data_IF_977367091459
#
_entry.id   IF_977367091459
#
_cell.length_a   1.000
_cell.length_b   1.000
_cell.length_c   1.000
_cell.angle_alpha   90.00
_cell.angle_beta   90.00
_cell.angle_gamma   90.00
#
_symmetry.space_group_name_H-M   'P 1'
#
loop_
_entity.id
_entity.type
_entity.pdbx_description
1 polymer ?
#
# COMPACT_ATOMS: atom_id res chain seq x y z
N UNK A 1 7.77 -25.35 -16.53
CA UNK A 1 8.29 -26.68 -15.52
C UNK A 1 9.37 -25.86 -14.43
N UNK A 2 9.27 -25.37 -13.51
CA UNK A 2 10.18 -25.30 -12.19
C UNK A 2 10.33 -26.50 -12.16
N UNK A 3 11.75 -26.83 -12.16
CA UNK A 3 12.72 -27.97 -11.31
C UNK A 3 11.73 -28.65 -10.55
N UNK A 4 11.03 -29.77 -9.88
CA UNK A 4 11.22 -29.76 -9.19
C UNK A 4 12.43 -30.41 -8.00
N UNK A 5 13.41 -30.48 -8.26
CA UNK A 5 15.00 -30.12 -7.46
C UNK A 5 15.04 -28.91 -6.77
N UNK A 6 14.47 -27.30 -6.67
CA UNK A 6 14.80 -26.33 -6.92
C UNK A 6 13.56 -26.28 -5.48
N UNK A 7 12.71 -26.11 -5.47
CA UNK A 7 11.50 -26.58 -4.67
C UNK A 7 12.15 -27.10 -3.27
N UNK A 8 12.63 -27.96 -3.18
CA UNK A 8 12.90 -28.98 -2.28
C UNK A 8 14.14 -28.24 -1.17
N UNK A 9 15.18 -28.09 -2.29
CA UNK A 9 16.36 -27.11 -1.37
C UNK A 9 15.83 -25.83 -0.68
N UNK A 10 15.77 -24.98 -1.45
CA UNK A 10 14.53 -23.62 -1.02
C UNK A 10 14.21 -23.41 0.23
N UNK A 11 12.84 -24.93 0.51
CA UNK A 11 12.21 -25.04 1.26
C UNK A 11 12.95 -25.62 2.68
N UNK A 12 14.14 -26.30 2.53
CA UNK A 12 15.32 -26.80 3.51
C UNK A 12 16.36 -25.73 3.97
N UNK A 13 16.16 -25.02 3.21
CA UNK A 13 17.37 -23.31 3.30
C UNK A 13 16.51 -22.74 4.37
N UNK A 14 14.98 -22.00 3.61
CA UNK A 14 14.26 -21.25 4.70
C UNK A 14 14.21 -22.17 6.19
N UNK A 15 13.67 -23.22 6.28
CA UNK A 15 13.61 -24.13 7.57
C UNK A 15 14.43 -24.06 8.54
N UNK A 16 15.60 -24.20 7.84
CA UNK A 16 17.11 -24.32 8.45
C UNK A 16 17.04 -22.77 9.41
N UNK A 17 17.23 -21.92 8.60
CA UNK A 17 17.66 -20.60 8.29
C UNK A 17 16.36 -19.46 9.34
N UNK A 18 15.01 -19.82 8.91
CA UNK A 18 14.16 -19.34 9.40
C UNK A 18 12.72 -20.02 10.34
N UNK A 19 13.44 -20.89 11.36
CA UNK A 19 12.57 -22.04 11.76
C UNK A 19 10.98 -21.51 12.56
N UNK A 20 10.96 -20.46 12.84
CA UNK A 20 9.95 -19.91 13.31
C UNK A 20 8.98 -19.25 12.63
N UNK A 21 9.20 -19.27 11.30
CA UNK A 21 8.21 -18.66 10.40
C UNK A 21 7.40 -19.48 9.67
N UNK A 22 6.22 -19.54 9.50
CA UNK A 22 5.15 -20.24 9.18
C UNK A 22 5.14 -19.64 7.58
N UNK A 23 5.41 -21.01 6.63
CA UNK A 23 5.18 -20.29 5.46
C UNK A 23 4.50 -21.11 4.51
N UNK A 24 3.83 -20.65 3.43
CA UNK A 24 2.57 -21.70 2.69
C UNK A 24 3.15 -21.25 1.01
N UNK A 25 2.33 -22.29 0.29
CA UNK A 25 2.73 -22.16 -1.30
C UNK A 25 1.78 -21.90 -1.62
N UNK A 26 0.60 -21.14 -2.38
CA UNK A 26 -0.27 -20.96 -2.95
C UNK A 26 -0.27 -20.66 -4.59
N UNK A 27 -1.05 -21.25 -5.06
CA UNK A 27 -1.08 -20.52 -6.79
C UNK A 27 -1.78 -19.30 -6.77
N UNK A 28 -1.29 -18.79 -8.34
CA UNK A 28 -1.48 -17.42 -7.94
C UNK A 28 -3.11 -16.68 -8.20
N UNK A 29 -3.98 -17.83 -8.88
CA UNK A 29 -5.37 -17.74 -9.10
C UNK A 29 -5.85 -18.04 -7.41
N UNK A 30 -5.59 -18.71 -6.60
CA UNK A 30 -5.81 -18.78 -5.65
C UNK A 30 -5.58 -18.10 -4.45
N UNK A 31 -4.51 -17.35 -4.80
CA UNK A 31 -4.26 -16.45 -3.69
C UNK A 31 -5.16 -15.07 -4.15
N UNK A 32 -5.25 -14.83 -5.33
CA UNK A 32 -6.21 -13.53 -6.00
C UNK A 32 -7.43 -13.73 -4.97
N UNK A 33 -8.29 -15.18 -5.03
CA UNK A 33 -9.44 -15.02 -4.67
C UNK A 33 -9.56 -15.14 -2.71
N UNK A 34 -8.51 -15.40 -2.43
CA UNK A 34 -8.16 -15.55 -1.06
C UNK A 34 -7.67 -14.32 -0.67
N UNK A 35 -7.45 -13.33 -0.87
CA UNK A 35 -6.91 -12.44 -1.04
C UNK A 35 -8.22 -11.06 -0.37
N UNK A 36 -9.35 -11.47 -1.18
CA UNK A 36 -10.88 -10.58 -1.46
C UNK A 36 -11.20 -11.67 -0.15
N UNK A 37 -10.94 -13.23 0.24
CA UNK A 37 -11.74 -13.65 1.11
C UNK A 37 -11.10 -13.81 2.52
N UNK A 38 -10.24 -13.59 2.54
CA UNK A 38 -9.13 -14.31 3.78
C UNK A 38 -8.10 -13.32 4.00
N UNK A 39 -8.41 -11.94 3.44
CA UNK A 39 -7.07 -11.28 3.60
C UNK A 39 -6.22 -11.41 5.02
N UNK A 40 -6.73 -11.86 5.75
CA UNK A 40 -6.29 -12.09 7.46
C UNK A 40 -5.44 -12.72 7.24
N UNK A 41 -4.97 -13.93 6.67
CA UNK A 41 -4.17 -14.87 6.33
C UNK A 41 -2.85 -14.69 5.88
N UNK A 42 -2.82 -13.34 5.58
CA UNK A 42 -1.71 -13.05 4.63
C UNK A 42 -0.83 -11.88 5.46
N UNK A 43 0.47 -12.44 6.08
CA UNK A 43 1.55 -11.27 6.40
C UNK A 43 2.11 -10.87 5.47
N UNK A 44 3.08 -11.62 4.83
CA UNK A 44 3.70 -11.25 3.57
C UNK A 44 3.59 -12.25 2.28
N UNK A 45 3.44 -11.90 1.27
CA UNK A 45 3.22 -12.35 -0.11
C UNK A 45 4.74 -12.17 -0.88
N UNK A 46 5.11 -13.33 -1.09
CA UNK A 46 6.71 -12.97 -1.92
C UNK A 46 6.24 -14.48 -3.17
N UNK A 47 6.82 -13.46 -4.57
CA UNK A 47 5.86 -13.59 -5.59
C UNK A 47 7.18 -12.84 -6.57
N UNK A 48 7.12 -13.47 -8.08
CA UNK A 48 7.28 -13.17 -9.25
C UNK A 48 7.00 -11.63 -9.64
N UNK A 49 7.29 -10.70 -10.09
CA UNK A 49 7.20 -9.42 -10.34
C UNK A 49 5.63 -9.03 -10.89
N UNK A 50 5.58 -10.16 -12.04
CA UNK A 50 4.33 -9.99 -12.80
C UNK A 50 2.85 -10.15 -12.06
N UNK A 51 3.14 -11.30 -11.08
CA UNK A 51 2.01 -11.85 -10.04
C UNK A 51 2.17 -11.01 -9.19
N UNK A 52 3.47 -10.38 -8.24
CA UNK A 52 2.94 -8.86 -7.94
C UNK A 52 2.36 -8.02 -8.02
N UNK A 53 2.22 -7.60 -9.00
CA UNK A 53 1.73 -6.16 -9.39
C UNK A 53 0.36 -6.63 -10.04
N UNK A 54 -0.15 -7.86 -10.06
CA UNK A 54 -1.60 -8.25 -10.00
C UNK A 54 -1.92 -8.07 -8.79
N UNK A 55 -1.72 -8.85 -7.92
CA UNK A 55 -2.11 -8.99 -6.87
C UNK A 55 -2.17 -7.58 -5.85
N UNK A 56 -0.99 -6.76 -6.25
CA UNK A 56 -1.27 -5.86 -5.65
C UNK A 56 -2.15 -4.32 -5.96
N UNK A 57 -2.61 -4.46 -7.16
CA UNK A 57 -3.17 -4.08 -7.77
C UNK A 57 -4.87 -4.39 -7.00
N UNK A 58 -5.18 -6.10 -6.93
CA UNK A 58 -6.21 -6.30 -6.64
C UNK A 58 -6.35 -5.90 -4.54
N UNK A 59 -5.03 -5.86 -3.83
CA UNK A 59 -4.94 -5.53 -2.77
C UNK A 59 -5.17 -4.22 -2.63
N UNK A 60 -4.75 -3.13 -3.49
CA UNK A 60 -5.20 -2.09 -3.38
C UNK A 60 -6.83 -1.25 -3.79
N UNK A 61 -7.35 -2.33 -4.62
CA UNK A 61 -8.68 -2.08 -5.05
C UNK A 61 -9.76 -2.57 -3.31
N UNK A 62 -9.15 -3.23 -2.89
CA UNK A 62 -9.83 -4.01 -1.69
C UNK A 62 -9.90 -2.74 -0.19
N UNK A 63 -8.78 -2.00 -0.26
CA UNK A 63 -8.16 -0.59 0.97
C UNK A 63 -9.35 0.14 0.36
N UNK A 64 -9.62 0.34 -0.96
CA UNK A 64 -10.65 1.84 -1.45
C UNK A 64 -9.75 2.35 -2.85
N UNK A 65 -9.31 1.79 -3.52
CA UNK A 65 -8.64 1.94 -4.53
C UNK A 65 -7.19 2.23 -4.61
N UNK A 66 -6.37 2.46 -5.66
CA UNK A 66 -5.16 3.12 -5.66
C UNK A 66 -4.72 4.39 -5.06
N UNK A 67 -5.78 5.29 -5.48
CA UNK A 67 -5.76 6.42 -4.49
C UNK A 67 -5.32 6.29 -3.12
N UNK A 68 -5.65 5.42 -2.79
CA UNK A 68 -5.01 5.36 -0.98
C UNK A 68 -4.11 4.22 -0.72
N UNK A 69 -3.14 3.52 -1.74
CA UNK A 69 -1.90 2.46 -1.99
C UNK A 69 -0.98 2.87 -1.70
N UNK A 70 0.04 3.45 -0.94
CA UNK A 70 1.06 3.48 -0.96
C UNK A 70 2.11 2.46 -1.53
N UNK A 71 3.57 2.92 -1.96
CA UNK A 71 4.65 1.88 -2.52
C UNK A 71 5.95 2.54 -2.26
N UNK A 72 6.53 1.36 -1.89
CA UNK A 72 8.21 1.44 -1.56
C UNK A 72 9.33 0.45 -2.01
N UNK A 73 10.24 0.41 -2.81
CA UNK A 73 10.57 -0.32 -3.12
C UNK A 73 12.35 -0.38 -2.11
N UNK A 74 12.45 -1.22 -1.34
CA UNK A 74 13.23 -1.16 -0.01
C UNK A 74 14.26 -2.19 -0.45
N UNK A 75 15.46 -1.59 -0.41
CA UNK A 75 16.92 -2.27 -0.22
C UNK A 75 17.64 -2.43 0.59
N UNK A 76 18.96 -2.91 0.89
CA UNK A 76 19.22 -2.59 2.10
C UNK A 76 20.26 -1.71 2.63
N UNK A 77 20.18 -0.52 1.92
CA UNK A 77 21.38 0.70 2.11
C UNK A 77 20.07 1.79 1.17
N UNK A 78 19.06 1.48 0.56
CA UNK A 78 18.41 2.41 -0.30
C UNK A 78 16.97 2.14 -0.17
N UNK A 79 15.90 3.30 -0.20
CA UNK A 79 14.43 3.09 -0.48
C UNK A 79 14.01 3.76 -1.70
N UNK A 80 13.40 3.11 -2.59
CA UNK A 80 12.61 4.30 -3.28
C UNK A 80 10.97 4.26 -2.90
N UNK A 81 10.27 5.76 -2.90
CA UNK A 81 8.79 5.67 -2.74
C UNK A 81 8.28 6.45 -3.80
N UNK A 82 7.48 5.73 -4.23
CA UNK A 82 6.15 6.00 -4.92
C UNK A 82 4.81 5.92 -5.16
N UNK A 83 3.57 6.44 -5.43
CA UNK A 83 2.47 6.06 -5.20
C UNK A 83 2.23 4.80 -6.02
N UNK A 84 1.45 4.20 -6.30
CA UNK A 84 1.32 2.62 -6.56
C UNK A 84 0.56 3.10 -8.32
N UNK A 85 -0.47 4.27 -8.33
CA UNK A 85 -1.07 4.78 -9.44
C UNK A 85 -0.22 5.71 -10.53
N UNK A 86 -0.35 5.07 -12.14
CA UNK A 86 0.20 5.78 -12.84
C UNK A 86 -0.16 6.97 -12.97
N UNK A 87 -0.16 7.52 -14.58
CA UNK A 87 0.26 9.22 -14.71
C UNK A 87 -1.50 9.58 -14.60
N UNK A 88 -2.30 8.24 -14.53
CA UNK A 88 -3.65 9.11 -14.83
C UNK A 88 -4.12 10.39 -16.03
N UNK A 89 -3.54 9.99 -17.29
CA UNK A 89 -3.51 11.47 -18.66
C UNK A 89 -5.03 12.02 -18.56
N UNK A 90 -6.01 10.60 -18.47
CA UNK A 90 -7.03 11.55 -18.87
C UNK A 90 -7.96 12.55 -17.70
N UNK A 91 -7.49 12.49 -16.60
CA UNK A 91 -7.60 13.56 -15.26
C UNK A 91 -6.85 14.85 -15.20
N UNK A 92 -5.42 14.35 -16.18
CA UNK A 92 -4.42 15.47 -15.87
C UNK A 92 -4.82 16.85 -15.91
N UNK A 93 -4.46 17.71 -15.07
CA UNK A 93 -4.89 19.16 -15.26
C UNK A 93 -6.23 19.49 -14.68
N UNK A 94 -7.44 18.65 -14.22
CA UNK A 94 -8.27 18.60 -13.63
C UNK A 94 -8.49 18.74 -12.24
N UNK A 95 -7.49 18.65 -11.72
CA UNK A 95 -7.11 19.15 -10.07
C UNK A 95 -8.01 18.24 -9.27
N UNK A 96 -8.46 17.25 -9.80
CA UNK A 96 -9.33 15.90 -9.30
C UNK A 96 -8.44 14.46 -8.61
N UNK A 97 -7.25 14.85 -9.04
CA UNK A 97 -6.80 13.34 -8.51
C UNK A 97 -6.77 13.72 -7.12
N UNK A 98 -7.06 11.69 -6.28
CA UNK A 98 -6.80 11.95 -4.81
C UNK A 98 -5.15 11.95 -4.24
N UNK A 99 -4.85 12.52 -3.57
CA UNK A 99 -3.45 12.37 -3.27
C UNK A 99 -3.41 11.77 -1.80
N UNK A 100 -3.84 10.88 -1.58
CA UNK A 100 -3.82 9.96 -0.66
C UNK A 100 -2.47 9.43 -0.52
N UNK A 101 -2.58 8.39 -1.67
CA UNK A 101 -1.65 7.84 -2.08
C UNK A 101 -0.11 8.10 -2.21
N UNK A 102 0.18 9.39 -2.56
CA UNK A 102 1.59 10.30 -2.33
C UNK A 102 1.62 10.37 -1.22
N UNK A 103 0.65 10.61 -0.28
CA UNK A 103 0.62 11.39 1.63
C UNK A 103 0.88 10.56 2.10
N UNK A 104 0.85 9.28 2.44
CA UNK A 104 0.61 7.68 2.39
C UNK A 104 2.19 7.86 2.51
N UNK A 105 2.55 7.26 1.08
CA UNK A 105 4.28 7.14 0.36
C UNK A 105 5.16 8.00 1.50
N UNK A 106 5.08 9.07 1.37
CA UNK A 106 5.66 9.52 2.25
C UNK A 106 5.37 9.34 4.03
N UNK A 107 4.52 9.25 4.47
CA UNK A 107 4.73 8.42 6.14
C UNK A 107 5.35 6.98 5.74
N UNK A 108 5.32 6.13 4.62
CA UNK A 108 6.38 4.72 4.41
C UNK A 108 7.59 5.55 4.59
N UNK A 109 7.77 6.35 3.96
CA UNK A 109 9.23 6.74 3.73
C UNK A 109 9.97 6.95 4.82
N UNK A 110 9.22 7.83 5.71
CA UNK A 110 9.33 8.34 7.11
C UNK A 110 9.54 7.05 8.25
N UNK A 111 8.45 5.93 7.88
CA UNK A 111 8.80 5.11 9.09
C UNK A 111 10.36 4.19 8.41
N UNK A 112 10.41 4.40 7.06
CA UNK A 112 11.81 3.58 6.54
C UNK A 112 13.01 4.49 7.42
N UNK A 113 12.48 5.75 7.16
CA UNK A 113 13.73 6.90 8.05
C UNK A 113 13.41 6.34 9.51
N UNK A 114 12.83 6.09 10.26
CA UNK A 114 12.69 5.71 11.70
C UNK A 114 11.98 6.94 12.20
N UNK A 115 11.56 7.73 11.66
CA UNK A 115 10.50 8.90 12.05
C UNK A 115 9.38 8.53 12.61
N UNK A 116 8.92 7.40 13.44
CA UNK A 116 7.54 6.99 13.34
C UNK A 116 6.64 7.74 14.06
N UNK A 117 7.04 8.66 15.03
CA UNK A 117 5.91 9.83 15.26
C UNK A 117 5.36 10.70 13.91
N UNK A 118 6.17 10.88 13.73
CA UNK A 118 5.32 12.08 11.96
C UNK A 118 4.78 10.98 11.07
N UNK A 119 5.30 9.84 10.81
CA UNK A 119 4.75 8.86 9.95
C UNK A 119 2.96 8.53 10.80
N UNK A 120 3.32 8.38 11.87
CA UNK A 120 1.81 7.80 12.81
C UNK A 120 0.80 8.93 12.40
N UNK A 121 1.38 10.03 12.66
CA UNK A 121 0.45 11.41 12.73
C UNK A 121 0.15 11.49 11.46
N UNK A 122 0.40 11.49 10.50
CA UNK A 122 0.06 11.79 8.80
C UNK A 122 -0.62 10.27 8.90
N UNK A 123 -0.42 9.08 9.20
CA UNK A 123 -1.24 8.43 8.50
C UNK A 123 -3.04 8.51 9.30
N UNK A 124 -2.49 9.19 10.57
CA UNK A 124 -4.07 9.39 11.80
C UNK A 124 -4.56 9.97 10.92
N UNK A 125 -4.28 11.18 10.14
CA UNK A 125 -4.64 12.52 9.72
C UNK A 125 -5.64 11.61 8.68
N UNK A 126 -4.60 11.28 7.49
CA UNK A 126 -5.39 10.61 6.54
C UNK A 126 -6.75 9.89 6.79
N UNK A 127 -6.50 9.14 7.70
CA UNK A 127 -7.90 7.81 8.46
C UNK A 127 -8.99 8.71 8.96
N UNK A 128 -8.46 10.19 9.65
CA UNK A 128 -9.73 10.97 10.36
C UNK A 128 -10.05 11.61 9.06
N UNK A 129 -9.93 12.17 8.35
CA UNK A 129 -10.04 13.20 7.30
C UNK A 129 -11.22 12.44 6.26
N UNK A 130 -10.31 11.19 5.75
CA UNK A 130 -10.93 10.09 5.32
C UNK A 130 -12.57 9.40 5.69
N UNK A 131 -12.33 9.30 6.64
CA UNK A 131 -13.50 8.75 7.99
C UNK A 131 -14.76 9.62 7.88
N UNK A 132 -14.12 10.58 8.34
CA UNK A 132 -15.03 12.33 8.53
C UNK A 132 -16.25 12.13 7.24
N UNK A 133 -15.82 12.01 5.94
CA UNK A 133 -16.51 11.88 4.96
C UNK A 133 -16.68 13.48 4.58
N UNK A 134 -16.06 14.38 4.60
CA UNK A 134 -16.26 15.41 4.00
C UNK A 134 -15.89 16.51 3.09
N UNK A 135 -14.51 15.72 3.01
CA UNK A 135 -13.70 16.55 1.84
C UNK A 135 -12.92 15.40 1.84
N UNK A 136 -13.68 15.10 0.60
CA UNK A 136 -13.59 13.46 -0.78
C UNK A 136 -13.09 14.04 -1.66
N UNK A 137 -12.54 13.36 -2.07
CA UNK A 137 -12.30 13.52 -3.92
C UNK A 137 -13.24 12.86 -4.65
N UNK A 138 -13.35 12.69 -6.23
CA UNK A 138 -14.73 11.96 -7.01
C UNK A 138 -14.47 10.54 -6.69
N UNK A 139 -13.46 9.70 -7.02
CA UNK A 139 -12.36 8.46 -6.58
C UNK A 139 -13.35 7.72 -5.06
N UNK A 140 -13.33 8.64 -4.28
CA UNK A 140 -13.77 8.68 -2.87
C UNK A 140 -15.18 8.71 -2.61
N UNK A 141 -15.94 8.69 -4.15
CA UNK A 141 -17.54 9.42 -4.00
C UNK A 141 -17.75 10.85 -3.58
N UNK A 142 -16.61 11.73 -3.33
CA UNK A 142 -16.99 13.35 -3.45
C UNK A 142 -16.52 14.07 -4.77
N UNK A 143 -16.86 15.58 -4.23
CA UNK A 143 -16.87 16.37 -5.25
C UNK A 143 -15.30 17.30 -4.93
N UNK A 144 -14.49 17.22 -3.96
CA UNK A 144 -13.55 18.28 -3.67
C UNK A 144 -12.21 18.08 -4.42
N UNK A 145 -11.29 18.80 -4.28
CA UNK A 145 -10.42 19.16 -5.45
C UNK A 145 -9.14 18.38 -4.55
N UNK A 146 -8.41 17.75 -5.59
CA UNK A 146 -6.95 17.62 -5.04
C UNK A 146 -6.40 18.39 -3.84
N UNK A 147 -6.60 19.67 -4.13
CA UNK A 147 -5.80 20.95 -3.09
C UNK A 147 -7.01 21.15 -2.16
N UNK A 148 -8.23 20.95 -1.86
CA UNK A 148 -8.58 20.70 -0.96
C UNK A 148 -8.87 19.90 0.10
N UNK A 149 -8.50 18.36 -0.43
CA UNK A 149 -8.42 17.39 0.43
C UNK A 149 -6.67 17.44 1.23
N UNK A 150 -6.36 17.76 -0.16
CA UNK A 150 -4.73 18.04 0.32
C UNK A 150 -4.20 18.46 1.80
N UNK A 151 -5.12 19.98 1.42
CA UNK A 151 -5.97 21.42 2.40
C UNK A 151 -6.09 20.36 3.97
N UNK A 152 -6.74 19.63 3.88
CA UNK A 152 -8.03 19.23 5.29
C UNK A 152 -7.05 18.42 6.01
N UNK A 153 -5.88 17.36 5.57
CA UNK A 153 -5.10 16.55 5.63
C UNK A 153 -4.01 17.12 6.16
N UNK A 154 -3.41 18.64 5.74
CA UNK A 154 -2.49 19.33 6.27
C UNK A 154 -2.86 20.22 7.78
N UNK A 155 -4.09 20.43 7.46
CA UNK A 155 -4.98 21.31 8.61
C UNK A 155 -5.12 20.37 10.11
N UNK A 156 -5.93 18.86 9.63
CA UNK A 156 -5.59 17.87 10.86
C UNK A 156 -4.03 17.23 11.13
N UNK A 157 -3.04 17.64 10.20
CA UNK A 157 -2.10 17.20 11.12
C UNK A 157 -1.06 18.10 11.85
N UNK A 158 -1.59 19.64 11.75
CA UNK A 158 -1.21 20.65 12.17
C UNK A 158 -1.72 20.84 13.53
N UNK A 159 -3.35 20.49 13.88
CA UNK A 159 -4.39 20.78 14.53
C UNK A 159 -4.91 19.59 15.46
N UNK A 160 -4.41 18.14 14.81
CA UNK A 160 -4.96 17.04 15.36
C UNK A 160 -4.16 16.87 16.55
N UNK A 161 -4.86 16.51 17.78
CA UNK A 161 -4.42 15.85 19.06
C UNK A 161 -4.12 14.61 18.91
N UNK A 162 -2.76 14.19 18.84
CA UNK A 162 -2.46 12.79 18.82
C UNK A 162 -1.40 12.20 19.51
#
# INVERSE_FOLDING_TARGET
EIPLRLVGSEMCIRDRNYPNIESNDFYVDATAMYLITQPQNFDVIVTSNLFGDILSDEGAGLVGGLGLAPSGNIGDDHGLFEPVHGSAPDIAGKGIANPCSMILTIAMMLDYLKEYEISNKINKAVENVVSAGKTLTPDLGGNSTTSELTKSIVDEILEGDY
#
